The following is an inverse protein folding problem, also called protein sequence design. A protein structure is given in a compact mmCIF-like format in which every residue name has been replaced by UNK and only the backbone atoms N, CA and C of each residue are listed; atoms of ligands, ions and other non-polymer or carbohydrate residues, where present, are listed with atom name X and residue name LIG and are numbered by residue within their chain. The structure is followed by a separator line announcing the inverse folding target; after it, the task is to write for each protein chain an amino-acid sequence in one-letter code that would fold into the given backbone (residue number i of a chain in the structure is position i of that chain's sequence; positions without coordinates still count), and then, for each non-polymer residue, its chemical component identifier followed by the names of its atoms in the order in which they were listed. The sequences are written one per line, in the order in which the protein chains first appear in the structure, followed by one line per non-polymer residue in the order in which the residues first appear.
data_IF_071661487168
#
_entry.id   IF_071661487168
#
_cell.length_a   1.000
_cell.length_b   1.000
_cell.length_c   1.000
_cell.angle_alpha   90.00
_cell.angle_beta   90.00
_cell.angle_gamma   90.00
#
_symmetry.space_group_name_H-M   'P 1'
#
loop_
_entity.id
_entity.type
_entity.pdbx_description
1 polymer ?
#
# COMPACT_ATOMS: atom_id res chain seq x y z
N UNK A 1 -29.51 -3.77 -12.30
CA UNK A 1 -28.91 -2.80 -12.80
C UNK A 1 -27.56 -3.23 -13.41
N UNK A 2 -26.78 -2.40 -14.60
CA UNK A 2 -25.77 -3.07 -15.42
C UNK A 2 -24.26 -1.75 -14.23
N UNK A 3 -23.60 -2.96 -13.44
CA UNK A 3 -21.93 -2.24 -13.06
C UNK A 3 -21.55 -1.06 -13.77
N UNK A 4 -21.23 0.03 -13.80
CA UNK A 4 -20.44 1.34 -14.36
C UNK A 4 -19.30 2.04 -13.63
N UNK A 5 -18.99 1.15 -12.94
CA UNK A 5 -17.19 1.49 -12.42
C UNK A 5 -15.82 0.16 -13.23
N UNK A 6 -16.43 -0.32 -14.43
CA UNK A 6 -15.54 -1.36 -14.98
C UNK A 6 -14.26 -0.03 -15.71
N UNK A 7 -14.46 0.70 -16.04
CA UNK A 7 -13.57 2.25 -16.43
C UNK A 7 -12.46 2.36 -15.65
N UNK A 8 -13.46 2.91 -14.31
CA UNK A 8 -12.59 3.12 -12.87
C UNK A 8 -11.95 2.05 -12.48
N UNK A 9 -12.10 1.22 -12.07
CA UNK A 9 -11.45 0.25 -12.31
C UNK A 9 -10.39 -0.49 -12.85
N UNK A 10 -10.36 -0.91 -14.08
CA UNK A 10 -9.35 -0.71 -15.17
C UNK A 10 -8.46 0.35 -15.62
N UNK A 11 -8.66 1.55 -15.72
CA UNK A 11 -7.65 2.79 -15.02
C UNK A 11 -6.76 2.41 -13.50
N UNK A 12 -7.50 2.35 -12.77
CA UNK A 12 -7.24 2.11 -11.32
C UNK A 12 -6.11 0.68 -11.51
N UNK A 13 -6.53 -0.66 -12.05
CA UNK A 13 -5.68 -1.58 -11.91
C UNK A 13 -4.58 -1.18 -12.94
N UNK A 14 -4.42 -0.45 -14.21
CA UNK A 14 -3.34 0.25 -14.58
C UNK A 14 -2.56 0.81 -13.56
N UNK A 15 -3.10 1.99 -12.80
CA UNK A 15 -2.39 2.50 -12.12
C UNK A 15 -1.30 1.86 -11.28
N UNK A 16 -1.80 0.76 -10.64
CA UNK A 16 -1.28 -0.08 -9.55
C UNK A 16 -0.34 -0.85 -10.14
N UNK A 17 -0.62 -1.73 -11.62
CA UNK A 17 0.59 -2.49 -12.32
C UNK A 17 1.84 -1.36 -12.61
N UNK A 18 1.58 -0.26 -13.03
CA UNK A 18 2.79 0.32 -13.26
C UNK A 18 3.27 1.04 -12.44
N UNK A 19 2.74 1.43 -10.69
CA UNK A 19 3.57 1.57 -9.80
C UNK A 19 4.53 0.23 -9.09
N UNK A 20 3.77 -0.95 -9.43
CA UNK A 20 4.41 -1.97 -8.64
C UNK A 20 5.93 -2.71 -9.79
N UNK A 21 5.10 -1.85 -11.19
CA UNK A 21 6.93 -2.40 -11.53
C UNK A 21 7.86 -0.98 -11.81
N UNK A 22 7.63 -0.23 -11.44
CA UNK A 22 8.55 1.19 -11.16
C UNK A 22 9.24 0.88 -9.88
N UNK A 23 8.74 0.17 -8.94
CA UNK A 23 9.56 -0.45 -7.56
C UNK A 23 10.47 -1.22 -8.44
N UNK A 24 10.25 -1.97 -9.00
CA UNK A 24 11.70 -3.19 -9.73
C UNK A 24 12.53 -2.76 -10.83
N UNK A 25 12.10 -1.18 -11.45
CA UNK A 25 13.07 -0.63 -12.00
C UNK A 25 13.86 0.43 -10.92
N UNK A 26 13.46 0.44 -9.69
CA UNK A 26 14.55 0.58 -8.80
C UNK A 26 15.73 0.50 -8.22
N UNK A 27 15.62 -1.19 -8.34
CA UNK A 27 16.21 -2.18 -7.86
C UNK A 27 17.56 -2.26 -8.45
N UNK A 28 18.55 -2.21 -8.40
CA UNK A 28 19.94 -2.01 -9.43
C UNK A 28 21.61 -1.96 -8.57
N UNK A 29 22.58 -2.54 -9.39
CA UNK A 29 23.47 -2.43 -8.95
C UNK A 29 24.38 -0.89 -9.74
N UNK A 30 24.74 -0.18 -8.94
CA UNK A 30 25.26 1.01 -9.97
C UNK A 30 26.82 0.26 -10.46
N UNK A 31 27.06 0.52 -12.22
CA UNK A 31 28.03 0.13 -12.53
C UNK A 31 29.70 0.75 -11.82
N UNK A 32 30.35 0.08 -11.77
CA UNK A 32 31.77 0.98 -11.37
C UNK A 32 32.74 0.21 -11.75
N UNK A 33 34.44 0.90 -11.56
CA UNK A 33 35.22 0.76 -12.46
C UNK A 33 35.84 -0.27 -11.61
N UNK A 34 36.75 -1.76 -12.87
CA UNK A 34 37.37 -2.76 -12.15
C UNK A 34 36.26 -3.71 -11.31
N UNK A 35 35.24 -3.32 -12.32
CA UNK A 35 34.35 -4.87 -11.80
C UNK A 35 34.96 -6.32 -12.06
N UNK A 36 34.71 -7.07 -11.49
CA UNK A 36 35.18 -8.45 -11.47
C UNK A 36 33.94 -9.83 -11.25
N UNK A 37 34.04 -10.76 -11.33
CA UNK A 37 33.90 -11.71 -11.03
C UNK A 37 32.69 -11.16 -9.80
N UNK A 38 34.20 -11.26 -9.08
CA UNK A 38 34.35 -11.64 -7.44
C UNK A 38 33.50 -10.57 -6.82
N UNK A 39 34.01 -9.43 -6.45
CA UNK A 39 33.18 -8.18 -6.32
C UNK A 39 32.04 -8.11 -6.89
N UNK A 40 31.65 -8.33 -7.95
CA UNK A 40 30.43 -8.44 -8.46
C UNK A 40 29.64 -9.34 -7.63
N UNK A 41 29.47 -10.21 -7.72
CA UNK A 41 28.69 -11.22 -6.79
C UNK A 41 28.38 -10.65 -5.08
N UNK A 42 29.93 -10.16 -4.64
CA UNK A 42 29.71 -9.28 -2.94
C UNK A 42 28.96 -8.24 -3.20
N UNK A 43 28.89 -7.48 -4.07
CA UNK A 43 27.98 -6.05 -4.98
C UNK A 43 26.44 -6.77 -4.49
N UNK A 44 26.35 -7.94 -5.39
CA UNK A 44 24.87 -7.90 -5.09
C UNK A 44 24.60 -8.74 -4.00
N UNK A 45 25.32 -9.49 -3.12
CA UNK A 45 24.95 -9.60 -1.81
C UNK A 45 24.93 -8.58 -1.00
N UNK A 46 25.50 -7.68 -0.60
CA UNK A 46 25.64 -6.34 -0.27
C UNK A 46 24.46 -5.61 -0.38
N UNK A 47 24.02 -5.68 -1.70
CA UNK A 47 22.73 -4.70 -1.98
C UNK A 47 21.87 -5.08 -1.51
N UNK A 48 21.40 -6.14 -0.55
CA UNK A 48 20.25 -6.61 0.27
C UNK A 48 19.32 -5.99 0.82
N UNK A 49 19.85 -4.94 1.46
CA UNK A 49 18.59 -3.53 1.41
C UNK A 49 17.89 -3.43 0.47
N UNK A 50 18.20 -2.73 -0.73
CA UNK A 50 16.97 -2.40 -2.19
C UNK A 50 15.96 -3.87 -2.26
N UNK A 51 16.76 -4.78 -2.17
CA UNK A 51 15.79 -6.40 -2.43
C UNK A 51 14.49 -6.49 -1.06
N UNK A 52 15.21 -6.12 0.43
CA UNK A 52 13.99 -6.52 1.54
C UNK A 52 13.22 -5.09 1.12
N UNK A 53 13.64 -3.86 0.77
CA UNK A 53 12.63 -2.95 0.93
C UNK A 53 11.90 -3.01 -0.52
N UNK A 54 12.24 -3.62 -1.82
CA UNK A 54 11.46 -3.63 -2.97
C UNK A 54 10.29 -5.29 -2.28
N UNK A 55 10.37 -6.07 -2.02
CA UNK A 55 9.53 -7.18 -1.17
C UNK A 55 8.31 -6.46 -0.37
N UNK A 56 8.74 -5.32 0.63
CA UNK A 56 8.43 -4.76 1.51
C UNK A 56 7.27 -4.24 0.84
N UNK A 57 7.92 -3.21 -0.02
CA UNK A 57 6.77 -2.11 -0.72
C UNK A 57 6.02 -3.01 -1.79
N UNK A 58 6.71 -4.01 -2.45
CA UNK A 58 5.40 -4.79 -3.23
C UNK A 58 4.34 -5.50 -2.72
N UNK A 59 4.70 -5.91 -1.43
CA UNK A 59 3.61 -6.51 -0.19
C UNK A 59 2.60 -5.60 -0.09
N UNK A 60 3.37 -4.38 0.00
CA UNK A 60 2.08 -3.30 0.77
C UNK A 60 1.21 -2.57 -0.56
N UNK A 61 1.99 -2.75 -1.74
CA UNK A 61 1.18 -2.31 -2.72
C UNK A 61 -0.08 -3.31 -3.17
N UNK A 62 0.45 -4.56 -3.15
CA UNK A 62 -0.60 -5.55 -3.49
C UNK A 62 -1.95 -5.87 -2.89
N UNK A 63 -1.43 -5.41 -1.18
CA UNK A 63 -2.38 -5.42 -0.36
C UNK A 63 -3.07 -4.61 -0.40
N UNK A 64 -3.06 -2.98 -0.91
CA UNK A 64 -3.76 -1.95 -1.11
C UNK A 64 -4.25 -1.99 -2.33
N UNK A 65 -3.69 -2.49 -3.59
CA UNK A 65 -4.99 -2.89 -4.60
C UNK A 65 -5.92 -4.18 -4.48
N UNK A 66 -5.40 -4.65 -3.65
CA UNK A 66 -6.37 -6.00 -3.06
C UNK A 66 -7.71 -5.23 -2.29
N UNK A 67 -7.57 -4.43 -1.42
CA UNK A 67 -8.23 -3.72 -0.80
C UNK A 67 -8.58 -2.64 -1.52
N UNK A 68 -8.27 -2.08 -2.59
CA UNK A 68 -9.00 -0.89 -2.95
C UNK A 68 -10.17 -1.88 -4.25
N UNK A 69 -9.63 -2.59 -4.83
CA UNK A 69 -10.41 -3.78 -5.82
C UNK A 69 -11.74 -3.81 -5.31
N UNK A 70 -11.80 -4.67 -3.86
CA UNK A 70 -12.79 -4.82 -3.10
C UNK A 70 -13.89 -3.92 -3.10
N UNK A 71 -13.10 -2.77 -2.50
CA UNK A 71 -14.04 -1.47 -2.19
C UNK A 71 -15.07 -0.95 -3.78
N UNK A 72 -13.99 -1.39 -4.40
CA UNK A 72 -15.01 -0.64 -6.00
C UNK A 72 -16.04 -1.58 -6.63
N UNK A 73 -15.45 -2.88 -6.48
CA UNK A 73 -16.51 -3.97 -6.49
C UNK A 73 -17.57 -3.87 -5.58
N UNK A 74 -17.96 -3.13 -4.34
CA UNK A 74 -18.64 -3.13 -3.61
C UNK A 74 -19.85 -1.48 -4.34
N UNK A 75 -19.77 -1.08 -5.16
CA UNK A 75 -20.28 0.18 -6.12
C UNK A 75 -20.92 -0.11 -6.85
N UNK A 76 -22.18 0.51 -7.53
CA UNK A 76 -22.55 0.61 -8.91
C UNK A 76 -21.97 1.38 -9.90
N UNK A 77 -21.62 2.75 -9.04
CA UNK A 77 -21.73 3.72 -9.96
C UNK A 77 -20.37 4.96 -9.09
N UNK A 78 -19.52 5.42 -9.68
CA UNK A 78 -18.98 6.34 -8.69
C UNK A 78 -19.48 7.43 -9.00
N UNK A 79 -19.67 8.55 -8.27
CA UNK A 79 -19.71 10.05 -8.69
C UNK A 79 -18.68 11.20 -8.24
N UNK A 80 -18.52 11.68 -9.06
CA UNK A 80 -17.53 12.92 -9.25
C UNK A 80 -16.42 13.25 -7.73
N UNK A 81 -16.85 13.22 -6.27
CA UNK A 81 -16.67 12.89 -5.51
C UNK A 81 -15.79 11.93 -5.11
N UNK A 82 -16.22 10.88 -5.13
CA UNK A 82 -15.62 9.29 -5.18
C UNK A 82 -14.74 9.49 -6.55
N UNK A 83 -14.58 9.52 -7.86
CA UNK A 83 -13.58 9.56 -8.87
C UNK A 83 -11.94 10.62 -8.02
N UNK A 84 -12.53 11.50 -7.69
CA UNK A 84 -11.43 12.70 -7.28
C UNK A 84 -10.96 11.70 -5.85
N UNK A 85 -11.66 11.20 -5.06
CA UNK A 85 -11.31 10.58 -4.02
C UNK A 85 -10.28 9.13 -3.96
N UNK A 86 -10.98 8.58 -5.24
CA UNK A 86 -9.96 7.58 -5.72
C UNK A 86 -8.71 7.87 -6.42
N UNK A 87 -8.66 8.69 -7.42
CA UNK A 87 -7.17 9.48 -7.82
C UNK A 87 -6.55 10.02 -6.56
N UNK A 88 -7.17 10.21 -5.50
CA UNK A 88 -6.00 11.07 -4.53
C UNK A 88 -5.21 9.37 -4.03
N UNK A 89 -6.10 8.17 -3.41
CA UNK A 89 -5.27 7.29 -3.52
C UNK A 89 -4.22 6.66 -4.49
N UNK A 90 -4.74 6.81 -6.02
CA UNK A 90 -3.61 6.18 -7.31
C UNK A 90 -2.28 7.52 -6.99
N UNK A 91 -2.65 8.63 -6.72
CA UNK A 91 -1.26 9.79 -6.98
C UNK A 91 -0.37 8.86 -5.99
N UNK A 92 -1.12 8.51 -4.47
CA UNK A 92 -0.04 8.35 -3.63
C UNK A 92 0.82 6.84 -3.71
N UNK A 93 -0.20 6.35 -4.21
CA UNK A 93 0.46 4.61 -4.77
C UNK A 93 1.74 4.79 -6.05
N UNK A 94 1.58 5.68 -7.01
CA UNK A 94 2.00 6.12 -7.76
C UNK A 94 3.70 6.55 -7.17
N UNK A 95 3.02 7.74 -6.33
CA UNK A 95 4.80 8.03 -5.50
C UNK A 95 5.55 6.96 -4.31
N UNK A 96 5.18 5.81 -4.15
CA UNK A 96 5.08 5.03 -3.27
C UNK A 96 6.75 4.48 -3.67
N UNK A 97 6.97 4.11 -4.78
CA UNK A 97 8.77 3.90 -5.21
C UNK A 97 9.42 4.91 -4.45
N UNK A 98 9.13 6.34 -4.26
CA UNK A 98 10.19 7.27 -4.04
C UNK A 98 10.27 6.97 -2.54
N UNK A 99 9.36 7.02 -1.36
CA UNK A 99 9.95 6.13 -0.02
C UNK A 99 10.56 5.00 -0.17
N UNK A 100 10.01 4.30 -0.86
CA UNK A 100 10.90 2.57 -0.98
C UNK A 100 12.32 3.02 -1.18
N UNK A 101 12.49 3.43 -2.45
CA UNK A 101 14.19 4.01 -2.68
C UNK A 101 15.03 4.79 -1.60
N UNK A 102 14.02 5.69 -0.83
CA UNK A 102 14.85 6.59 -0.47
C UNK A 102 15.17 5.67 1.16
N UNK A 103 14.38 4.56 1.43
CA UNK A 103 14.94 3.50 2.53
C UNK A 103 15.74 2.37 1.86
N UNK A 104 15.74 2.23 0.98
CA UNK A 104 16.85 1.07 0.30
C UNK A 104 18.39 1.74 0.30
N UNK A 105 18.04 2.55 -0.04
CA UNK A 105 20.16 3.88 -0.28
C UNK A 105 20.05 4.24 1.19
N UNK A 106 19.52 4.49 2.00
CA UNK A 106 19.65 4.14 3.38
C UNK A 106 20.07 3.94 4.81
N UNK A 107 19.26 2.48 4.60
CA UNK A 107 19.78 1.41 5.25
C UNK A 107 21.19 0.49 5.22
N UNK A 108 21.17 1.18 6.62
CA UNK A 108 22.61 0.70 7.68
C UNK A 108 23.45 2.00 7.60
N UNK A 109 22.90 3.42 7.31
CA UNK A 109 23.38 4.42 7.48
C UNK A 109 22.99 4.79 8.77
N UNK A 110 23.16 6.03 9.31
CA UNK A 110 23.08 6.98 10.26
C UNK A 110 21.10 7.34 10.09
N UNK A 111 21.10 7.66 8.81
CA UNK A 111 20.08 8.19 8.54
C UNK A 111 18.79 7.15 8.43
N UNK A 112 18.98 5.81 8.76
CA UNK A 112 17.72 4.97 8.71
C UNK A 112 16.71 5.56 9.55
N UNK A 113 17.04 6.04 10.49
CA UNK A 113 16.05 6.63 11.45
C UNK A 113 14.69 7.43 10.70
N UNK A 114 15.31 8.65 10.14
CA UNK A 114 14.93 9.57 9.60
C UNK A 114 13.84 8.72 8.00
N UNK A 115 14.54 7.80 7.15
CA UNK A 115 13.88 7.30 5.93
C UNK A 115 13.11 6.39 6.31
N UNK A 116 12.45 5.30 7.16
CA UNK A 116 12.22 4.25 7.97
C UNK A 116 10.80 5.41 8.35
N UNK A 117 11.00 6.32 9.06
CA UNK A 117 9.71 7.24 9.38
C UNK A 117 8.94 8.32 8.64
N UNK A 118 9.82 8.25 7.47
CA UNK A 118 9.05 8.89 6.38
C UNK A 118 8.04 7.81 5.42
N UNK A 119 9.05 6.69 5.34
CA UNK A 119 8.43 5.35 4.93
C UNK A 119 6.77 5.33 5.58
N UNK A 120 6.70 4.97 6.61
CA UNK A 120 5.82 4.75 8.05
C UNK A 120 4.61 5.86 7.49
N UNK A 121 5.25 6.95 7.36
CA UNK A 121 4.66 7.87 7.32
C UNK A 121 3.85 7.99 5.77
N UNK A 122 4.25 8.01 4.50
CA UNK A 122 3.88 7.82 3.55
C UNK A 122 2.87 6.37 3.26
N UNK A 123 3.42 5.50 3.92
CA UNK A 123 2.03 4.23 4.20
C UNK A 123 1.31 5.08 4.82
N UNK A 124 0.90 5.62 5.90
CA UNK A 124 0.06 5.92 6.84
C UNK A 124 -0.88 7.05 5.53
N UNK A 125 -0.23 7.74 4.42
CA UNK A 125 -1.29 8.52 4.01
C UNK A 125 -1.89 8.02 3.17
N UNK A 126 -1.34 6.75 3.04
CA UNK A 126 -1.78 6.11 1.66
C UNK A 126 -3.32 5.37 2.34
N UNK A 127 -2.96 5.31 3.42
CA UNK A 127 -3.94 4.60 4.00
C UNK A 127 -5.51 5.50 4.58
N UNK A 128 -5.08 6.59 4.95
CA UNK A 128 -5.94 8.01 5.12
C UNK A 128 -6.55 8.29 3.66
N UNK A 129 -5.87 7.85 2.62
CA UNK A 129 -6.48 8.22 1.29
C UNK A 129 -7.47 7.21 1.60
N UNK A 130 -7.82 6.04 1.85
CA UNK A 130 -8.37 4.71 1.39
C UNK A 130 -9.37 4.83 2.09
N UNK A 131 -8.83 5.77 3.53
CA UNK A 131 -10.10 6.26 4.56
C UNK A 131 -11.21 6.79 4.25
N UNK A 132 -10.71 7.95 3.34
CA UNK A 132 -11.42 8.73 2.86
C UNK A 132 -12.92 8.30 1.30
N UNK A 133 -11.65 7.59 0.81
CA UNK A 133 -12.88 6.50 -0.22
C UNK A 133 -13.90 6.45 0.25
N UNK A 134 -13.39 5.34 1.52
CA UNK A 134 -14.55 4.52 1.96
C UNK A 134 -15.75 5.50 2.86
N UNK A 135 -15.67 6.68 3.44
CA UNK A 135 -15.97 7.63 3.83
C UNK A 135 -16.92 8.08 2.43
N UNK A 136 -16.32 8.51 1.57
CA UNK A 136 -16.80 9.35 0.47
C UNK A 136 -18.14 8.22 0.11
N UNK A 137 -17.91 7.13 -0.05
CA UNK A 137 -18.93 5.78 -0.81
C UNK A 137 -19.29 5.91 0.17
N UNK A 138 -19.63 6.14 1.79
CA UNK A 138 -20.54 6.02 2.88
C UNK A 138 -21.63 6.95 2.77
N UNK A 139 -21.28 8.07 2.39
CA UNK A 139 -21.79 9.38 2.29
C UNK A 139 -23.34 8.88 1.57
N UNK A 140 -22.92 8.44 0.75
CA UNK A 140 -24.15 8.06 -0.35
C UNK A 140 -24.74 6.55 -0.56
N UNK A 141 -24.87 6.12 0.34
CA UNK A 141 -25.56 4.40 0.78
C UNK A 141 -26.04 3.92 -0.66
N UNK A 142 -27.34 4.68 -1.54
CA UNK A 142 -27.72 4.58 -2.83
C UNK A 142 -26.86 3.83 -3.75
N UNK A 143 -25.37 4.37 -3.67
CA UNK A 143 -24.81 3.76 -4.92
C UNK A 143 -23.78 1.66 -4.26
N UNK A 144 -24.17 1.97 -3.07
CA UNK A 144 -23.77 0.68 -2.63
C UNK A 144 -24.60 -0.95 -3.12
N UNK A 145 -24.27 -1.99 -3.71
CA UNK A 145 -24.41 -3.01 -4.21
C UNK A 145 -25.02 -3.90 -3.04
N UNK A 146 -26.40 -4.33 -2.91
CA UNK A 146 -26.67 -4.98 -1.62
C UNK A 146 -25.98 -4.28 -0.18
N UNK A 147 -26.76 -3.30 -0.02
CA UNK A 147 -26.37 -2.27 1.20
C UNK A 147 -26.41 -3.46 2.78
N UNK A 148 -27.51 -4.02 2.34
CA UNK A 148 -27.71 -4.91 3.93
C UNK A 148 -26.49 -5.84 4.01
N UNK A 149 -25.77 -6.34 3.10
CA UNK A 149 -24.21 -7.46 3.09
C UNK A 149 -23.18 -6.12 3.11
N UNK A 150 -23.19 -5.31 2.20
CA UNK A 150 -22.00 -4.83 2.16
C UNK A 150 -21.28 -3.68 3.41
N UNK A 151 -23.00 -2.95 3.67
CA UNK A 151 -22.53 -1.95 5.06
C UNK A 151 -21.70 -2.16 6.02
N UNK A 152 -22.09 -3.45 6.69
CA UNK A 152 -21.20 -3.99 7.84
C UNK A 152 -19.57 -4.32 7.14
N UNK A 153 -19.39 -4.49 5.88
CA UNK A 153 -18.48 -4.57 5.47
C UNK A 153 -17.61 -3.45 5.71
N UNK A 154 -18.10 -2.18 5.10
CA UNK A 154 -17.50 -1.19 4.89
C UNK A 154 -17.09 -0.30 6.25
N UNK A 155 -17.97 -0.85 7.19
CA UNK A 155 -17.51 -0.41 9.01
C UNK A 155 -16.62 -0.99 9.61
N UNK A 156 -15.99 -2.56 8.82
CA UNK A 156 -15.36 -3.65 9.40
C UNK A 156 -13.89 -2.73 8.54
N UNK A 157 -14.06 -2.48 7.35
CA UNK A 157 -13.02 -1.92 6.41
C UNK A 157 -12.25 -0.67 7.55
N UNK A 158 -13.19 0.14 7.78
CA UNK A 158 -13.02 1.47 8.08
C UNK A 158 -12.38 1.28 9.60
N UNK A 159 -12.90 0.51 10.51
CA UNK A 159 -12.08 0.32 11.40
C UNK A 159 -10.77 -0.59 11.38
N UNK A 160 -10.94 -1.26 10.53
CA UNK A 160 -9.29 -1.55 9.94
C UNK A 160 -8.40 -0.30 9.77
N UNK A 161 -8.73 0.66 8.58
CA UNK A 161 -8.17 2.07 8.38
C UNK A 161 -7.67 2.56 9.56
N UNK A 162 -9.00 2.92 10.28
CA UNK A 162 -8.15 3.90 11.47
C UNK A 162 -7.35 2.77 12.48
N UNK A 163 -7.25 1.73 12.62
CA UNK A 163 -6.42 1.29 13.28
C UNK A 163 -4.74 1.36 12.35
N UNK A 164 -4.65 0.79 11.21
CA UNK A 164 -3.94 0.84 10.22
C UNK A 164 -3.08 2.48 10.48
N UNK A 165 -4.07 3.23 10.50
CA UNK A 165 -3.06 4.68 10.72
C UNK A 165 -2.84 5.43 11.72
N UNK A 166 -3.41 4.46 13.00
CA UNK A 166 -2.57 4.77 14.30
C UNK A 166 -1.60 4.08 14.45
N UNK A 167 -1.39 2.70 14.16
CA UNK A 167 -0.29 1.81 13.72
C UNK A 167 0.86 2.15 13.22
N UNK A 168 0.49 2.71 11.88
CA UNK A 168 1.53 3.82 10.61
C UNK A 168 2.32 5.41 11.61
N UNK A 169 1.03 5.88 12.22
CA UNK A 169 1.62 6.88 12.96
C UNK A 169 2.67 6.34 13.67
N UNK A 170 2.20 5.31 14.84
CA UNK A 170 3.11 4.92 15.97
C UNK A 170 4.62 4.73 15.11
N UNK A 171 4.52 4.13 14.29
CA UNK A 171 5.84 3.24 13.33
C UNK A 171 6.86 4.66 12.84
N UNK A 172 5.94 5.14 12.51
CA UNK A 172 6.63 6.81 12.00
C UNK A 172 7.40 7.70 13.04
N UNK A 173 6.66 7.56 14.69
CA UNK A 173 7.31 7.90 15.56
C UNK A 173 8.55 7.29 16.36
N UNK A 174 8.17 6.04 16.09
CA UNK A 174 8.80 4.98 16.49
C UNK A 174 10.33 5.04 16.25
N UNK A 175 10.01 5.29 14.60
CA UNK A 175 11.30 4.81 14.15
C UNK A 175 12.53 6.32 14.67
N UNK A 176 12.43 6.72 14.71
CA UNK A 176 13.55 8.24 15.48
C UNK A 176 13.93 7.25 16.72
N UNK A 177 13.31 6.14 17.29
CA UNK A 177 14.17 5.81 18.40
C UNK A 177 14.64 4.36 18.08
N UNK A 178 13.74 3.44 17.07
CA UNK A 178 14.46 2.63 16.42
C UNK A 178 13.70 2.14 15.22
N UNK A 179 14.81 2.24 13.83
CA UNK A 179 14.67 2.06 12.97
C UNK A 179 14.07 0.45 12.19
N UNK A 180 14.32 -0.51 12.96
CA UNK A 180 14.47 -1.61 13.40
C UNK A 180 12.75 -2.08 13.29
N UNK A 181 12.28 -1.57 14.94
CA UNK A 181 11.04 -1.98 15.40
C UNK A 181 9.71 -1.17 14.65
N UNK A 182 10.08 -0.32 14.40
CA UNK A 182 9.13 0.37 13.03
C UNK A 182 9.00 -0.14 11.66
N UNK A 183 10.11 -0.90 11.54
CA UNK A 183 9.88 -1.36 10.12
C UNK A 183 9.40 -3.23 10.62
N UNK A 184 9.60 -3.73 11.77
CA UNK A 184 8.43 -5.03 12.35
C UNK A 184 7.30 -4.58 12.16
N UNK A 185 6.77 -3.30 12.78
CA UNK A 185 5.17 -2.63 12.74
C UNK A 185 4.90 -2.85 11.95
N UNK A 186 5.16 -2.17 10.46
CA UNK A 186 5.26 -2.42 8.97
C UNK A 186 4.79 -3.77 8.74
N UNK A 187 5.63 -4.48 8.84
CA UNK A 187 5.75 -5.80 8.67
C UNK A 187 4.28 -6.52 9.51
N UNK A 188 3.99 -6.17 10.18
CA UNK A 188 3.00 -6.67 10.59
C UNK A 188 1.87 -6.55 10.64
N UNK A 189 1.50 -5.27 10.16
CA UNK A 189 0.73 -5.05 9.07
C UNK A 189 0.27 -5.63 7.73
N UNK A 190 1.13 -6.43 7.52
CA UNK A 190 0.72 -7.24 5.94
C UNK A 190 -0.34 -8.83 6.75
N UNK A 191 -0.44 -9.19 7.70
CA UNK A 191 -0.68 -10.18 8.33
C UNK A 191 -1.86 -9.60 8.46
N UNK A 192 -2.25 -8.23 9.22
CA UNK A 192 -3.61 -7.66 9.45
C UNK A 192 -4.21 -7.68 8.27
N UNK A 193 -3.38 -6.85 7.29
CA UNK A 193 -4.28 -6.35 6.26
C UNK A 193 -4.96 -7.55 5.49
N UNK A 194 -4.32 -8.58 5.31
CA UNK A 194 -4.19 -10.24 4.58
C UNK A 194 -5.45 -10.40 5.30
N UNK A 195 -5.63 -10.15 6.57
CA UNK A 195 -6.69 -10.75 7.15
C UNK A 195 -8.27 -10.07 6.73
N UNK A 196 -8.01 -8.91 7.00
CA UNK A 196 -8.87 -7.86 6.92
C UNK A 196 -9.26 -7.24 5.42
N UNK A 197 -8.58 -8.10 4.48
CA UNK A 197 -8.98 -8.25 3.37
C UNK A 197 -9.62 -9.46 2.76
N UNK A 198 -9.70 -10.45 3.92
CA UNK A 198 -10.28 -11.34 3.30
C UNK A 198 -12.10 -11.52 3.12
N UNK A 199 -12.41 -11.96 1.83
CA UNK A 199 -14.14 -12.10 2.66
C UNK A 199 -14.75 -12.79 3.01
N UNK A 200 -15.33 -12.49 3.89
CA UNK A 200 -16.37 -13.41 4.59
C UNK A 200 -17.31 -14.35 3.81
N UNK A 201 -17.34 -13.93 2.84
CA UNK A 201 -17.94 -15.16 1.54
C UNK A 201 -17.29 -16.45 1.37
N UNK A 202 -16.31 -16.69 1.28
CA UNK A 202 -15.58 -17.79 1.12
C UNK A 202 -15.90 -18.60 2.36
N UNK A 203 -16.60 -18.75 3.50
CA UNK A 203 -17.05 -19.42 4.52
C UNK A 203 -17.92 -19.73 4.56
N UNK A 204 -18.94 -19.42 3.33
CA UNK A 204 -20.20 -20.09 3.19
C UNK A 204 -20.82 -20.81 2.19
N UNK A 205 -19.54 -21.07 1.10
CA UNK A 205 -19.78 -22.13 0.20
C UNK A 205 -19.21 -23.35 0.25
N UNK A 206 -18.65 -23.76 1.63
CA UNK A 206 -18.16 -25.21 1.85
C UNK A 206 -19.39 -25.77 3.15
#
# INVERSE_FOLDING_TARGET
MEKKTGRLEAFSDGIFAVAITLLAIEIGIKEYQGATNQNLWQKIVENWPEYFTYFNSFATVLLIWMGHNKILNKIWKPSHSIILLNDLVLLLVVLFPFPTKTVGAFIGTNAVNTVVSFYAGFTGMITVSMLLLNLGILRDKKIIINPGKNLPWFHNMIRGQIIGIIVYAFAAIIAFYSAFIALALTFGMWVFWAIATKDTDDEMED
#
